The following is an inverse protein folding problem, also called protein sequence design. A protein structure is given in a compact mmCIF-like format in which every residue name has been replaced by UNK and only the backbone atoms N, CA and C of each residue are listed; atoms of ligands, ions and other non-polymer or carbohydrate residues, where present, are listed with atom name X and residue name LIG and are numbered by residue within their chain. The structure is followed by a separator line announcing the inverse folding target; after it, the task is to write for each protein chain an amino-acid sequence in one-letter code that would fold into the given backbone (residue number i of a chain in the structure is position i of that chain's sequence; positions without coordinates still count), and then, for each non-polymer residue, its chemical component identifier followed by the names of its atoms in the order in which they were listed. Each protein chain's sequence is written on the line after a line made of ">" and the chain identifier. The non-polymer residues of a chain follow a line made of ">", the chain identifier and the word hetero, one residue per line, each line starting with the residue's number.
data_IF_584138763024
#
_entry.id   IF_584138763024
#
_cell.length_a   1.000
_cell.length_b   1.000
_cell.length_c   1.000
_cell.angle_alpha   90.00
_cell.angle_beta   90.00
_cell.angle_gamma   90.00
#
_symmetry.space_group_name_H-M   'P 1'
#
loop_
_entity.id
_entity.type
_entity.pdbx_description
1 polymer ?
#
# COMPACT_ATOMS: atom_id res chain seq x y z
N UNK A 1 4.06 7.21 16.14
CA UNK A 1 3.95 7.27 14.84
C UNK A 1 4.95 7.39 13.79
N UNK A 2 5.29 6.92 12.77
CA UNK A 2 6.14 6.46 12.11
C UNK A 2 6.84 7.57 11.79
N UNK A 3 8.19 8.26 11.63
CA UNK A 3 8.84 9.35 11.48
C UNK A 3 9.31 8.61 9.96
N UNK A 4 9.06 9.55 9.04
CA UNK A 4 9.47 9.70 7.41
C UNK A 4 10.90 10.53 7.42
N UNK A 5 11.45 9.49 6.72
CA UNK A 5 11.60 8.53 5.95
C UNK A 5 11.71 7.38 6.75
N UNK A 6 10.73 6.04 6.45
CA UNK A 6 10.83 4.92 7.43
C UNK A 6 11.84 3.99 6.62
N UNK A 7 13.00 3.43 7.15
CA UNK A 7 13.32 2.50 6.36
C UNK A 7 13.15 0.62 7.32
N UNK A 8 13.23 0.23 6.59
CA UNK A 8 13.11 -1.76 6.61
C UNK A 8 12.36 -2.05 7.54
N UNK A 9 10.72 -1.38 7.04
CA UNK A 9 9.80 -1.69 8.05
C UNK A 9 9.51 -3.23 8.16
N UNK A 10 8.84 -4.07 9.58
CA UNK A 10 8.30 -5.12 9.52
C UNK A 10 7.41 -5.21 8.59
N UNK A 11 6.85 -6.29 7.51
CA UNK A 11 5.79 -6.73 6.19
C UNK A 11 4.85 -7.41 7.31
N UNK A 12 3.16 -7.47 7.37
CA UNK A 12 2.62 -6.09 6.56
C UNK A 12 3.05 -4.83 7.15
N UNK A 13 3.32 -3.59 6.74
CA UNK A 13 3.62 -2.41 7.08
C UNK A 13 2.48 -1.47 6.92
N UNK A 14 1.95 -0.73 8.21
CA UNK A 14 0.77 0.57 8.26
C UNK A 14 1.26 1.65 8.72
N UNK A 15 1.17 2.79 7.87
CA UNK A 15 1.66 3.87 8.32
C UNK A 15 0.96 4.93 7.40
N UNK A 16 0.69 6.02 8.54
CA UNK A 16 -0.22 7.13 7.82
C UNK A 16 0.38 7.93 7.32
N UNK A 17 -0.18 9.06 6.61
CA UNK A 17 0.91 9.89 5.42
C UNK A 17 0.22 10.59 5.85
N UNK A 18 1.43 11.85 6.79
CA UNK A 18 1.32 13.21 7.54
C UNK A 18 0.89 14.60 6.20
N UNK A 19 -0.12 14.55 6.88
CA UNK A 19 -0.96 15.83 6.58
C UNK A 19 -1.83 15.16 4.62
N UNK A 20 -1.87 13.68 4.69
CA UNK A 20 -2.44 13.30 3.66
C UNK A 20 -1.98 13.32 2.20
N UNK A 21 -2.56 12.67 1.25
CA UNK A 21 -1.66 13.41 -0.45
C UNK A 21 -2.74 14.05 -0.81
N UNK A 22 -2.09 14.86 -1.44
CA UNK A 22 -2.25 16.17 -2.42
C UNK A 22 -1.56 16.64 -3.42
N UNK A 23 -2.31 16.87 -4.78
CA UNK A 23 -1.47 17.57 -6.42
C UNK A 23 -0.28 18.15 -5.96
N UNK A 24 0.47 17.19 -6.34
CA UNK A 24 2.21 17.47 -6.21
C UNK A 24 3.19 16.83 -5.10
N UNK A 25 2.06 15.91 -4.17
CA UNK A 25 2.86 15.32 -3.36
C UNK A 25 3.09 13.73 -4.30
N UNK A 26 4.14 12.99 -3.29
CA UNK A 26 4.87 11.57 -3.76
C UNK A 26 5.15 10.69 -2.68
N UNK A 27 4.50 9.81 -3.11
CA UNK A 27 4.98 8.29 -2.24
C UNK A 27 6.06 7.85 -2.71
N UNK A 28 7.11 7.53 -2.07
CA UNK A 28 8.72 6.71 -3.01
C UNK A 28 8.46 5.40 -1.72
N UNK A 29 8.13 4.34 -2.98
CA UNK A 29 8.27 2.65 -1.80
C UNK A 29 9.84 2.75 -2.54
N UNK A 30 11.18 1.71 -2.16
CA UNK A 30 11.67 1.42 -2.37
C UNK A 30 11.84 -0.02 -1.82
N UNK A 31 12.20 -0.79 -2.34
CA UNK A 31 12.41 -2.50 -2.09
C UNK A 31 13.04 -3.48 -2.87
N UNK A 32 13.43 -4.55 -2.76
CA UNK A 32 13.32 -6.01 -3.65
C UNK A 32 11.98 -7.31 -3.43
N UNK A 33 11.61 -7.25 -4.15
CA UNK A 33 10.62 -8.70 -4.20
C UNK A 33 11.71 -10.11 -4.49
N UNK A 34 11.12 -11.14 -2.80
CA UNK A 34 12.79 -11.90 -2.78
C UNK A 34 11.57 -13.19 -4.28
N UNK A 35 12.27 -14.11 -4.36
CA UNK A 35 11.70 -14.94 -5.66
C UNK A 35 10.68 -15.90 -4.94
N UNK A 36 10.66 -15.95 -3.72
CA UNK A 36 9.23 -16.90 -3.11
C UNK A 36 8.23 -15.92 -3.29
N UNK A 37 7.93 -14.81 -3.08
CA UNK A 37 7.09 -13.49 -3.06
C UNK A 37 5.74 -13.63 -3.86
N UNK A 38 4.61 -14.46 -4.52
CA UNK A 38 4.40 -14.22 -5.46
C UNK A 38 3.74 -13.03 -5.55
N UNK A 39 3.35 -12.20 -4.81
CA UNK A 39 2.74 -10.64 -4.80
C UNK A 39 3.09 -9.76 -3.85
N UNK A 40 3.48 -8.11 -4.29
CA UNK A 40 3.79 -7.42 -3.70
C UNK A 40 2.22 -6.62 -3.71
N UNK A 41 2.14 -6.40 -2.48
CA UNK A 41 0.78 -5.44 -2.42
C UNK A 41 0.55 -4.22 -1.81
N UNK A 42 0.12 -2.97 -2.37
CA UNK A 42 0.21 -1.69 -1.65
C UNK A 42 -1.12 -1.28 -2.14
N UNK A 43 -1.39 -1.02 -0.35
CA UNK A 43 -2.73 -0.55 -0.49
C UNK A 43 -3.07 1.14 -0.16
N UNK A 44 -3.12 2.60 -0.57
CA UNK A 44 -3.61 3.61 -0.07
C UNK A 44 -5.14 3.88 0.28
N UNK A 45 -5.14 3.54 1.64
CA UNK A 45 -6.33 3.41 2.63
C UNK A 45 -7.16 4.90 2.94
N UNK A 46 -7.99 4.90 2.92
CA UNK A 46 -8.87 6.46 3.94
C UNK A 46 -8.52 5.99 5.47
N UNK A 47 -8.22 5.01 5.68
CA UNK A 47 -7.98 4.85 7.27
C UNK A 47 -7.29 3.59 7.47
N UNK A 48 -7.18 3.20 8.33
CA UNK A 48 -6.53 2.22 9.21
C UNK A 48 -7.30 0.78 9.48
N UNK A 49 -8.95 0.72 9.59
CA UNK A 49 -9.61 -0.83 10.24
C UNK A 49 -9.31 -1.40 8.87
N UNK A 50 -9.60 -2.10 9.22
CA UNK A 50 -9.02 -4.18 8.65
C UNK A 50 -10.60 -4.84 8.55
N UNK A 51 -11.73 -4.41 9.49
CA UNK A 51 -12.97 -5.25 10.04
C UNK A 51 -13.85 -4.20 10.55
N UNK A 52 -15.06 -3.60 9.73
CA UNK A 52 -15.15 -3.36 8.49
C UNK A 52 -13.64 -2.73 7.93
N UNK A 53 -13.39 -3.16 7.04
CA UNK A 53 -12.06 -2.48 6.11
C UNK A 53 -12.76 -0.79 5.64
N UNK A 54 -11.66 -0.14 6.27
CA UNK A 54 -11.47 1.31 4.99
C UNK A 54 -11.40 1.44 3.86
N UNK A 55 -11.94 2.53 3.12
CA UNK A 55 -11.98 2.46 1.47
C UNK A 55 -10.31 2.33 1.65
N UNK A 56 -10.15 1.52 -0.04
CA UNK A 56 -9.07 1.32 -0.66
C UNK A 56 -8.85 2.36 -2.13
N UNK A 57 -8.71 3.43 -1.67
CA UNK A 57 -9.44 4.12 -3.32
C UNK A 57 -7.87 4.06 -4.51
N UNK A 58 -7.00 3.35 -3.81
CA UNK A 58 -5.72 2.87 -4.57
C UNK A 58 -5.51 1.81 -3.94
N UNK A 59 -5.55 0.32 -5.06
CA UNK A 59 -5.03 -1.10 -4.25
C UNK A 59 -4.31 -0.83 -5.93
N UNK A 60 -2.56 -1.69 -5.89
CA UNK A 60 -1.52 -1.89 -6.33
C UNK A 60 -1.56 -3.31 -6.50
N UNK A 61 -1.03 -4.46 -7.51
CA UNK A 61 -0.58 -5.72 -6.87
C UNK A 61 0.02 -6.19 -8.33
N UNK A 62 1.03 -5.59 -7.33
CA UNK A 62 2.34 -6.18 -8.40
C UNK A 62 2.76 -7.82 -8.30
N UNK A 63 2.56 -8.45 -9.63
CA UNK A 63 2.82 -10.05 -9.82
C UNK A 63 3.98 -10.13 -10.84
N UNK A 64 5.32 -10.51 -10.39
CA UNK A 64 5.70 -10.68 -11.29
C UNK A 64 5.69 -12.25 -12.16
N UNK A 65 6.01 -12.73 -11.64
CA UNK A 65 5.14 -14.52 -11.81
C UNK A 65 4.12 -14.67 -13.26
N UNK A 66 3.08 -13.36 -13.34
CA UNK A 66 2.62 -13.63 -13.59
C UNK A 66 2.26 -12.02 -15.05
N UNK A 67 3.51 -11.62 -14.77
CA UNK A 67 3.70 -10.21 -15.80
C UNK A 67 3.25 -9.43 -15.55
N UNK A 68 1.98 -9.27 -14.52
CA UNK A 68 1.06 -8.23 -14.30
C UNK A 68 1.32 -6.88 -13.34
N UNK A 69 1.01 -6.05 -13.28
CA UNK A 69 0.82 -5.04 -12.59
C UNK A 69 -0.89 -4.55 -12.17
N UNK A 70 -1.67 -5.09 -11.27
CA UNK A 70 -2.98 -5.18 -11.17
C UNK A 70 -3.31 -3.64 -10.52
N UNK A 71 -4.05 -2.80 -11.15
CA UNK A 71 -4.70 -1.64 -10.40
C UNK A 71 -6.22 -1.76 -9.77
N UNK A 72 -6.63 -1.28 -8.81
CA UNK A 72 -8.01 -1.73 -8.08
C UNK A 72 -8.37 -0.34 -7.66
N UNK A 73 -9.74 0.26 -7.32
CA UNK A 73 -10.43 0.21 -5.62
C UNK A 73 -11.09 -0.55 -5.29
N UNK A 74 -11.11 -0.48 -3.36
CA UNK A 74 -12.55 -1.37 -2.81
C UNK A 74 -13.02 -0.04 -1.87
N UNK A 75 -14.46 -0.45 -2.22
CA UNK A 75 -15.23 0.75 -1.13
C UNK A 75 -16.37 0.06 -0.85
N UNK A 76 -16.99 0.31 0.76
CA UNK A 76 -18.06 0.25 1.33
C UNK A 76 -18.16 -1.67 1.48
N UNK A 77 -16.99 -1.95 2.26
CA UNK A 77 -16.98 -3.31 2.67
C UNK A 77 -17.39 -3.18 3.79
N UNK A 78 -19.26 -2.97 4.23
CA UNK A 78 -19.90 -2.98 5.47
C UNK A 78 -20.67 -3.92 5.08
#
# INVERSE_FOLDING_TARGET
>A
MATIPVYSPAIPFLGLIPGGLQPGRMIRIKGIIQSHGERCQIHLQTGAALNPRDDCPLHISIRPHEFVIGRNSIQRQV
#
